data_IF_405966436496
#
_entry.id   IF_405966436496
#
_cell.length_a   1.000
_cell.length_b   1.000
_cell.length_c   1.000
_cell.angle_alpha   90.00
_cell.angle_beta   90.00
_cell.angle_gamma   90.00
#
_symmetry.space_group_name_H-M   'P 1'
#
loop_
_entity.id
_entity.type
_entity.pdbx_description
1 polymer ?
#
# COMPACT_ATOMS: atom_id res chain seq x y z
N UNK A 1 12.53 4.13 -40.18
CA UNK A 1 11.53 3.67 -39.63
C UNK A 1 11.09 3.73 -38.24
N UNK A 2 10.19 5.41 -38.18
CA UNK A 2 10.23 5.90 -36.71
C UNK A 2 9.04 5.19 -36.45
N UNK A 3 8.84 4.41 -35.02
CA UNK A 3 7.64 3.98 -34.19
C UNK A 3 6.67 4.84 -34.40
N UNK A 4 5.74 4.74 -35.38
CA UNK A 4 4.85 5.84 -34.65
C UNK A 4 4.50 5.74 -33.47
N UNK A 5 4.35 5.79 -32.38
CA UNK A 5 4.00 5.27 -31.15
C UNK A 5 2.53 6.31 -30.25
N UNK A 6 1.45 5.73 -31.24
CA UNK A 6 0.51 6.67 -30.77
C UNK A 6 0.16 7.67 -29.50
N UNK A 7 -0.19 8.21 -29.40
CA UNK A 7 0.19 9.93 -28.52
C UNK A 7 -0.98 9.12 -27.01
N UNK A 8 -1.82 8.02 -27.17
CA UNK A 8 -2.49 7.63 -26.18
C UNK A 8 -1.18 6.72 -25.56
N UNK A 9 -0.29 5.77 -26.02
CA UNK A 9 0.63 5.16 -25.57
C UNK A 9 1.72 5.87 -24.43
N UNK A 10 2.32 7.28 -25.35
CA UNK A 10 3.20 8.31 -24.47
C UNK A 10 2.76 8.61 -23.52
N UNK A 11 1.34 9.21 -23.46
CA UNK A 11 0.75 9.47 -22.20
C UNK A 11 0.50 8.31 -21.21
N UNK A 12 0.06 6.97 -21.65
CA UNK A 12 -0.19 5.89 -20.59
C UNK A 12 1.06 5.76 -19.98
N UNK A 13 2.14 5.94 -20.24
CA UNK A 13 3.90 5.48 -19.89
C UNK A 13 4.05 6.34 -19.12
N UNK A 14 3.93 8.04 -18.97
CA UNK A 14 3.98 9.44 -18.26
C UNK A 14 3.26 8.85 -17.30
N UNK A 15 2.17 8.40 -17.25
CA UNK A 15 0.99 7.90 -16.04
C UNK A 15 1.67 6.96 -15.15
N UNK A 16 2.11 6.18 -15.91
CA UNK A 16 2.37 4.97 -15.22
C UNK A 16 3.95 5.50 -14.58
N UNK A 17 4.34 5.71 -15.09
CA UNK A 17 5.87 6.50 -14.43
C UNK A 17 5.82 7.63 -13.18
N UNK A 18 4.61 8.21 -13.27
CA UNK A 18 4.49 8.78 -12.36
C UNK A 18 3.49 7.90 -10.98
N UNK A 19 2.43 7.51 -11.35
CA UNK A 19 2.24 6.51 -10.01
C UNK A 19 3.05 5.12 -9.52
N UNK A 20 4.49 4.83 -10.50
CA UNK A 20 4.87 3.78 -9.77
C UNK A 20 6.21 4.54 -8.52
N UNK A 21 6.41 5.66 -9.43
CA UNK A 21 7.01 6.94 -8.41
C UNK A 21 6.41 7.22 -7.10
N UNK A 22 4.67 7.53 -6.84
CA UNK A 22 3.96 7.31 -5.97
C UNK A 22 4.68 6.23 -5.13
N UNK A 23 3.99 4.81 -6.09
CA UNK A 23 4.70 3.98 -5.02
C UNK A 23 6.02 3.77 -4.55
N UNK A 24 6.59 3.87 -4.86
CA UNK A 24 7.95 3.56 -4.37
C UNK A 24 7.82 4.67 -3.03
N UNK A 25 7.80 6.00 -3.26
CA UNK A 25 7.09 6.60 -2.19
C UNK A 25 6.58 6.58 -1.03
N UNK A 26 5.66 5.92 -1.38
CA UNK A 26 4.68 5.24 -0.43
C UNK A 26 5.38 3.94 0.36
N UNK A 27 6.27 3.29 -0.59
CA UNK A 27 6.92 1.91 0.15
C UNK A 27 8.08 2.26 1.15
N UNK A 28 8.59 3.91 0.84
CA UNK A 28 9.49 4.19 1.51
C UNK A 28 9.08 4.80 2.96
N UNK A 29 8.16 5.53 2.85
CA UNK A 29 7.40 6.10 3.99
C UNK A 29 7.01 4.83 5.09
N UNK A 30 6.48 3.26 4.40
CA UNK A 30 6.99 2.55 5.21
C UNK A 30 7.96 2.31 6.16
N UNK A 31 9.09 2.58 5.26
CA UNK A 31 10.35 2.45 5.90
C UNK A 31 11.03 3.78 7.11
N UNK A 32 10.53 4.81 6.79
CA UNK A 32 10.56 5.94 7.76
C UNK A 32 9.88 5.58 9.40
N UNK A 33 8.00 4.80 8.73
CA UNK A 33 7.75 4.70 10.04
C UNK A 33 8.79 3.95 10.93
N UNK A 34 9.17 2.19 10.13
CA UNK A 34 10.23 2.06 11.29
C UNK A 34 11.84 2.72 11.82
N UNK A 35 11.90 3.86 11.10
CA UNK A 35 12.97 4.82 11.57
C UNK A 35 12.12 5.65 13.02
N UNK A 36 10.85 6.12 12.97
CA UNK A 36 10.39 6.23 13.90
C UNK A 36 9.92 5.45 15.07
N UNK A 37 9.92 4.26 15.05
CA UNK A 37 9.83 3.00 15.92
C UNK A 37 11.00 3.01 16.54
N UNK A 38 12.21 3.14 15.82
CA UNK A 38 13.63 2.71 16.19
C UNK A 38 14.13 4.11 17.40
N UNK A 39 13.92 5.46 16.72
CA UNK A 39 13.97 6.55 17.35
C UNK A 39 13.11 6.59 18.53
N UNK A 40 12.09 6.14 18.49
CA UNK A 40 10.90 6.00 19.73
C UNK A 40 11.21 5.17 20.99
N UNK A 41 11.90 3.94 20.00
CA UNK A 41 12.42 2.98 21.44
C UNK A 41 13.92 3.55 22.00
N UNK A 42 14.82 4.37 20.91
CA UNK A 42 16.11 4.40 21.75
C UNK A 42 16.04 5.99 22.59
N UNK A 43 15.05 7.08 22.18
CA UNK A 43 14.80 7.87 23.22
C UNK A 43 13.97 7.50 24.34
N UNK A 44 12.74 6.78 24.68
CA UNK A 44 12.28 6.32 25.55
C UNK A 44 12.10 5.22 26.29
N UNK A 45 13.40 4.29 25.79
CA UNK A 45 13.86 3.15 26.51
C UNK A 45 13.33 3.36 28.12
N UNK A 46 12.81 2.15 28.88
CA UNK A 46 12.02 0.99 27.71
C UNK A 46 10.78 1.68 27.85
N UNK A 47 10.16 1.69 26.33
CA UNK A 47 8.95 2.03 26.14
C UNK A 47 7.75 1.13 25.89
N UNK A 48 6.70 1.59 26.70
CA UNK A 48 5.78 0.35 27.44
C UNK A 48 4.47 1.16 26.51
N UNK A 49 5.09 1.82 25.59
CA UNK A 49 3.28 2.30 24.92
C UNK A 49 3.21 3.61 25.67
N UNK A 50 2.01 4.09 24.98
CA UNK A 50 1.41 6.08 25.77
C UNK A 50 0.08 5.17 25.75
N UNK A 51 -0.73 4.15 25.63
CA UNK A 51 -1.45 4.06 26.49
C UNK A 51 -1.36 2.53 27.25
N UNK A 52 -1.90 2.30 28.44
CA UNK A 52 -1.92 1.60 29.83
C UNK A 52 -2.98 0.69 29.74
N UNK A 53 -3.21 -0.31 28.33
CA UNK A 53 -3.61 -1.36 28.47
C UNK A 53 -3.65 -2.40 28.66
N UNK A 54 -4.35 -3.38 28.79
CA UNK A 54 -4.10 -4.44 29.44
C UNK A 54 -3.98 -5.65 28.94
N UNK A 55 -2.76 -6.45 28.83
CA UNK A 55 -2.13 -7.65 27.56
C UNK A 55 -3.46 -8.30 27.25
N UNK A 56 -4.95 -8.55 27.61
CA UNK A 56 -5.92 -8.87 26.39
C UNK A 56 -6.28 -8.26 25.83
N UNK A 57 -6.43 -7.39 26.45
CA UNK A 57 -7.29 -5.92 24.97
C UNK A 57 -6.14 -5.91 24.11
N UNK A 58 -5.11 -5.52 24.51
CA UNK A 58 -3.72 -5.66 23.24
C UNK A 58 -3.76 -7.01 21.92
N UNK A 59 -3.85 -7.89 22.71
CA UNK A 59 -4.42 -9.49 22.30
C UNK A 59 -5.29 -9.11 20.94
N UNK A 60 -6.79 -8.49 22.30
CA UNK A 60 -7.73 -8.29 21.33
C UNK A 60 -7.40 -7.61 20.28
N UNK A 61 -6.71 -6.25 20.28
CA UNK A 61 -6.58 -5.23 19.00
C UNK A 61 -5.71 -6.13 17.59
N UNK A 62 -4.57 -6.47 18.63
CA UNK A 62 -3.95 -7.10 17.73
C UNK A 62 -4.55 -7.80 16.50
N UNK A 63 -5.17 -8.93 16.94
CA UNK A 63 -6.41 -9.56 16.01
C UNK A 63 -7.34 -9.41 15.31
N UNK A 64 -8.00 -8.08 15.81
CA UNK A 64 -8.89 -7.42 14.86
C UNK A 64 -7.91 -6.35 13.76
N UNK A 65 -6.97 -5.93 14.02
CA UNK A 65 -6.02 -5.55 13.25
C UNK A 65 -5.31 -6.71 12.00
N UNK A 66 -5.10 -7.50 12.44
CA UNK A 66 -4.62 -8.26 11.67
C UNK A 66 -6.18 -9.14 10.79
N UNK A 67 -6.80 -8.87 11.58
CA UNK A 67 -8.62 -9.34 10.41
C UNK A 67 -8.47 -7.95 9.33
N UNK A 68 -8.13 -6.88 10.06
CA UNK A 68 -8.45 -5.93 9.22
C UNK A 68 -7.70 -5.84 7.82
N UNK A 69 -6.33 -5.81 8.36
CA UNK A 69 -5.34 -6.38 6.99
C UNK A 69 -5.69 -7.60 6.38
N UNK A 70 -6.05 -8.38 6.96
CA UNK A 70 -6.76 -9.70 5.75
C UNK A 70 -8.12 -9.67 4.89
N UNK A 71 -8.95 -8.40 5.32
CA UNK A 71 -10.15 -7.90 4.88
C UNK A 71 -9.62 -6.56 3.60
N UNK A 72 -8.75 -6.01 3.82
CA UNK A 72 -7.87 -5.24 3.03
C UNK A 72 -7.63 -5.76 1.82
N UNK A 73 -6.87 -7.23 1.43
CA UNK A 73 -6.37 -7.82 0.42
C UNK A 73 -7.48 -8.20 -0.23
N UNK A 74 -8.93 -8.34 0.53
CA UNK A 74 -10.25 -8.25 -0.14
C UNK A 74 -10.92 -7.08 -0.49
N UNK A 75 -10.39 -5.76 -0.38
CA UNK A 75 -11.23 -4.97 -0.79
C UNK A 75 -10.25 -4.04 -1.78
N UNK A 76 -9.02 -4.67 -2.11
CA UNK A 76 -7.88 -3.98 -2.95
C UNK A 76 -8.95 -4.79 -4.26
N UNK A 77 -8.78 -6.11 -4.13
CA UNK A 77 -9.44 -6.71 -5.28
C UNK A 77 -10.78 -6.10 -5.75
N UNK A 78 -11.50 -6.06 -4.77
CA UNK A 78 -12.78 -5.59 -5.45
C UNK A 78 -12.63 -4.21 -5.74
N UNK A 79 -11.82 -3.46 -5.17
CA UNK A 79 -11.93 -1.83 -6.16
C UNK A 79 -11.15 -2.22 -7.33
N UNK A 80 -9.86 -2.63 -7.89
CA UNK A 80 -9.69 -3.35 -9.07
C UNK A 80 -10.79 -3.97 -10.14
N UNK A 81 -11.75 -4.51 -9.54
CA UNK A 81 -13.11 -5.28 -10.50
C UNK A 81 -13.83 -4.06 -10.81
N UNK A 82 -14.03 -2.91 -9.81
CA UNK A 82 -15.12 -2.31 -9.46
C UNK A 82 -14.29 -1.20 -10.54
N UNK A 83 -13.46 -0.76 -9.82
CA UNK A 83 -12.82 0.84 -10.80
C UNK A 83 -12.84 0.26 -12.32
N UNK A 84 -13.40 1.21 -13.47
CA UNK A 84 -13.28 1.54 -14.74
C UNK A 84 -11.84 1.55 -15.64
N UNK A 85 -11.19 0.59 -16.06
CA UNK A 85 -10.18 0.38 -16.53
C UNK A 85 -9.70 0.48 -17.63
N UNK A 86 -10.57 1.82 -18.14
CA UNK A 86 -10.98 2.21 -19.47
C UNK A 86 -9.74 3.53 -20.00
N UNK A 87 -9.17 3.80 -19.33
CA UNK A 87 -8.07 5.15 -19.37
C UNK A 87 -7.14 5.13 -18.60
N UNK A 88 -5.84 5.84 -19.05
CA UNK A 88 -4.62 5.60 -17.90
C UNK A 88 -4.57 6.40 -16.68
N UNK A 89 -5.84 7.60 -17.03
CA UNK A 89 -5.88 8.24 -15.49
C UNK A 89 -7.00 7.47 -14.33
N UNK A 90 -8.19 6.64 -14.86
CA UNK A 90 -8.74 5.65 -14.27
C UNK A 90 -7.62 4.08 -13.34
N UNK A 91 -6.17 3.93 -14.32
CA UNK A 91 -5.80 2.78 -13.95
C UNK A 91 -4.69 3.65 -12.80
N UNK A 92 -4.35 4.89 -13.09
CA UNK A 92 -3.81 5.53 -12.21
C UNK A 92 -4.54 5.73 -10.74
N UNK A 93 -5.37 6.24 -10.81
CA UNK A 93 -6.49 6.28 -9.34
C UNK A 93 -6.45 5.09 -8.99
N UNK A 94 -7.12 3.97 -9.38
CA UNK A 94 -7.20 2.71 -9.08
C UNK A 94 -5.93 2.29 -8.35
N UNK A 95 -4.49 2.37 -8.96
CA UNK A 95 -3.26 2.22 -8.45
C UNK A 95 -2.84 2.85 -7.08
N UNK A 96 -2.96 4.41 -7.33
CA UNK A 96 -3.10 5.09 -6.08
C UNK A 96 -3.60 4.58 -4.80
N UNK A 97 -4.96 4.10 -5.41
CA UNK A 97 -5.87 3.80 -4.08
C UNK A 97 -5.34 2.36 -3.67
N UNK A 98 -5.04 2.04 -3.92
CA UNK A 98 -4.21 0.29 -4.04
C UNK A 98 -2.90 0.82 -3.29
N UNK A 99 -1.99 1.26 -3.62
CA UNK A 99 -0.96 1.66 -2.54
C UNK A 99 -0.97 2.47 -0.68
N UNK A 100 -2.07 3.67 -1.09
CA UNK A 100 -2.75 3.76 0.41
C UNK A 100 -3.26 2.43 0.69
N UNK A 101 -4.00 1.60 0.18
CA UNK A 101 -4.86 0.50 1.27
C UNK A 101 -3.14 -0.42 1.42
N UNK A 102 -2.35 -0.71 0.77
CA UNK A 102 -1.24 -1.59 0.94
C UNK A 102 -1.05 -0.53 2.65
N UNK A 103 -0.19 1.04 2.01
CA UNK A 103 0.25 1.49 3.58
C UNK A 103 -0.52 1.32 4.93
N UNK A 104 -1.89 1.75 4.96
CA UNK A 104 -2.73 1.38 5.59
C UNK A 104 -2.82 0.09 6.90
N UNK A 105 -1.93 -0.86 6.14
CA UNK A 105 -1.81 -2.10 7.01
C UNK A 105 -0.10 -1.63 7.64
N UNK A 106 0.78 -1.35 7.28
CA UNK A 106 1.95 -1.13 8.38
C UNK A 106 1.46 0.35 9.09
N UNK A 107 0.65 1.24 8.73
CA UNK A 107 -0.29 2.63 9.72
C UNK A 107 -0.93 1.25 11.20
N UNK A 108 -1.41 0.70 10.84
CA UNK A 108 -2.14 -0.45 11.88
C UNK A 108 -0.81 -1.01 12.95
N UNK A 109 0.20 -1.24 12.70
CA UNK A 109 1.38 -1.62 12.98
C UNK A 109 1.89 -0.70 13.57
N UNK A 110 2.06 0.56 13.40
CA UNK A 110 2.74 1.60 14.20
C UNK A 110 1.54 1.80 15.31
N UNK A 111 0.02 2.02 14.86
CA UNK A 111 -0.80 2.07 15.87
C UNK A 111 -0.35 1.15 17.28
N UNK A 112 -0.38 -0.08 16.94
CA UNK A 112 -0.43 -1.08 17.62
C UNK A 112 1.15 -0.90 18.61
N UNK A 113 1.62 -0.23 17.96
CA UNK A 113 3.40 -0.29 18.30
C UNK A 113 3.43 0.86 19.38
N UNK A 114 2.53 1.94 19.18
CA UNK A 114 2.86 3.45 19.67
C UNK A 114 1.84 3.10 20.90
N UNK A 115 0.68 2.13 21.13
CA UNK A 115 -0.45 2.03 22.06
C UNK A 115 0.53 1.01 23.15
N UNK A 116 1.00 0.12 22.45
CA UNK A 116 1.26 -1.56 23.51
C UNK A 116 2.95 -1.30 23.57
N UNK A 117 3.83 -0.26 22.85
CA UNK A 117 5.14 -0.75 22.94
C UNK A 117 5.90 -1.70 22.61
N UNK A 118 5.19 -2.77 21.95
CA UNK A 118 6.15 -4.05 21.20
C UNK A 118 6.26 -3.77 19.63
N UNK A 119 7.52 -3.33 19.30
CA UNK A 119 7.83 -2.95 17.78
C UNK A 119 7.84 -4.12 16.88
N UNK A 120 7.87 -5.54 18.08
CA UNK A 120 7.51 -6.93 16.62
C UNK A 120 6.26 -6.59 15.99
N UNK A 121 5.17 -6.12 16.90
CA UNK A 121 3.37 -6.09 16.55
C UNK A 121 3.65 -5.05 15.24
N UNK A 122 4.59 -3.88 15.16
CA UNK A 122 4.89 -3.10 14.20
C UNK A 122 5.86 -3.88 12.95
N UNK A 123 6.49 -4.43 12.97
CA UNK A 123 7.28 -5.19 11.99
C UNK A 123 6.83 -6.39 11.16
N UNK A 124 5.42 -7.08 12.08
CA UNK A 124 4.49 -8.15 11.69
C UNK A 124 3.87 -7.90 10.30
N UNK A 125 3.23 -6.55 10.62
CA UNK A 125 2.35 -5.12 10.02
C UNK A 125 2.97 -5.06 8.70
N UNK A 126 4.56 -4.19 9.13
CA UNK A 126 5.36 -3.94 8.04
C UNK A 126 5.43 -4.60 6.60
N UNK A 127 6.02 -5.93 7.39
CA UNK A 127 5.93 -6.90 6.26
C UNK A 127 4.19 -7.46 5.27
N UNK A 128 3.41 -7.31 5.93
CA UNK A 128 2.50 -7.60 5.74
C UNK A 128 2.18 -6.57 3.98
N UNK A 129 2.31 -5.44 4.90
CA UNK A 129 2.37 -4.14 3.85
C UNK A 129 3.51 -4.28 2.64
N UNK A 130 4.79 -4.44 2.88
CA UNK A 130 5.41 -4.53 1.93
C UNK A 130 5.23 -5.96 0.62
N UNK A 131 4.66 -6.91 1.93
CA UNK A 131 4.00 -7.72 0.84
C UNK A 131 2.54 -7.69 -0.30
N UNK A 132 1.72 -6.80 0.25
CA UNK A 132 0.96 -6.47 -0.21
C UNK A 132 1.24 -5.17 -1.37
N UNK A 133 2.32 -4.32 -0.96
CA UNK A 133 2.62 -3.80 -1.88
C UNK A 133 3.72 -4.59 -3.49
N UNK A 134 4.17 -5.81 -2.75
CA UNK A 134 5.08 -6.72 -3.71
C UNK A 134 3.61 -7.15 -4.55
N UNK A 135 2.66 -7.58 -4.10
CA UNK A 135 1.55 -8.41 -5.04
C UNK A 135 1.25 -7.30 -5.89
N UNK A 136 0.44 -6.25 -5.32
CA UNK A 136 -0.39 -4.80 -6.51
C UNK A 136 0.28 -4.15 -6.83
N UNK A 137 1.83 -4.15 -7.09
CA UNK A 137 2.38 -2.94 -7.85
C UNK A 137 2.11 -3.72 -9.40
N UNK A 138 1.65 -2.01 -9.97
CA UNK A 138 1.02 -2.36 -11.37
C UNK A 138 2.62 -2.41 -12.22
N UNK A 139 2.66 -3.52 -13.29
CA UNK A 139 3.16 -3.77 -14.32
C UNK A 139 2.39 -3.30 -15.59
N UNK A 140 3.30 -2.19 -16.10
CA UNK A 140 3.06 -1.48 -17.45
C UNK A 140 2.60 -2.53 -18.69
N UNK A 141 3.05 -3.53 -18.97
CA UNK A 141 2.23 -4.37 -19.85
C UNK A 141 0.55 -4.84 -19.41
N UNK A 142 0.64 -4.94 -18.31
CA UNK A 142 -1.06 -5.42 -17.94
C UNK A 142 -1.66 -3.85 -18.27
N UNK A 143 -1.14 -3.01 -17.81
CA UNK A 143 -1.83 -1.77 -18.25
C UNK A 143 -1.97 -1.33 -19.90
N UNK A 144 -0.95 -1.45 -20.35
CA UNK A 144 -1.24 -1.60 -21.85
C UNK A 144 -2.20 -2.53 -22.45
N UNK A 145 -2.56 -3.77 -21.94
CA UNK A 145 -3.54 -4.35 -22.77
C UNK A 145 -4.32 -3.95 -22.38
N UNK A 146 -5.34 -4.02 -21.36
CA UNK A 146 -5.79 -2.97 -20.43
C UNK A 146 -6.82 -1.89 -21.57
N UNK A 147 -5.49 -0.80 -21.75
CA UNK A 147 -5.65 0.06 -22.43
C UNK A 147 -6.12 -0.43 -23.68
N UNK A 148 -5.48 -0.90 -24.38
CA UNK A 148 -5.94 -1.50 -25.97
C UNK A 148 -7.19 -2.49 -26.11
N UNK A 149 -7.38 -3.26 -25.37
CA UNK A 149 -8.68 -4.00 -25.05
C UNK A 149 -10.07 -2.97 -25.38
N UNK A 150 -9.45 -1.68 -24.02
CA UNK A 150 -10.71 -1.00 -24.63
C UNK A 150 -11.31 -0.20 -25.56
N UNK A 151 -9.34 -0.07 -26.01
CA UNK A 151 -9.35 0.75 -27.43
C UNK A 151 -10.42 -0.06 -28.70
N UNK A 152 -10.37 -1.17 -28.65
CA UNK A 152 -10.96 -1.95 -29.73
C UNK A 152 -12.20 -2.14 -29.21
N UNK A 153 -12.82 -1.64 -28.36
CA UNK A 153 -14.51 -1.65 -28.39
C UNK A 153 -15.28 -0.29 -28.66
N UNK A 154 -14.31 0.93 -28.51
CA UNK A 154 -15.26 1.52 -29.17
C UNK A 154 -14.70 2.03 -30.50
#
# INVERSE_FOLDING_TARGET
>A
MKSSTSPILTTLKARYLAVNFIGLAMIASVFVYAGVVELIKWQLAPFAGFARLDPRTVGLLKYAFLALAAAQYGVIKAIQKILPAKSADNLAQSAVITFALCEAVALLGLVLFLLAGNSMDFYIFMVISLGFFYLFFPKYEQWEKIVRAGSSQN
#
